data_IF_332099651449
#
_entry.id   IF_332099651449
#
_cell.length_a   1.000
_cell.length_b   1.000
_cell.length_c   1.000
_cell.angle_alpha   90.00
_cell.angle_beta   90.00
_cell.angle_gamma   90.00
#
_symmetry.space_group_name_H-M   'P 1'
#
loop_
_entity.id
_entity.type
_entity.pdbx_description
1 polymer ?
#
# COMPACT_ATOMS: atom_id res chain seq x y z
N UNK A 1 -6.24 15.18 12.02
CA UNK A 1 -6.72 14.21 13.01
C UNK A 1 -5.73 12.83 12.81
N UNK A 2 -5.07 12.39 14.11
CA UNK A 2 -4.65 11.22 13.51
C UNK A 2 -5.06 10.49 14.12
N UNK A 3 -5.35 8.46 14.03
CA UNK A 3 -5.96 7.63 15.05
C UNK A 3 -5.23 7.90 16.63
N UNK A 4 -6.01 7.44 17.56
CA UNK A 4 -5.61 8.37 18.41
C UNK A 4 -5.47 6.97 19.59
N UNK A 5 -5.48 5.60 19.14
CA UNK A 5 -5.50 4.26 20.20
C UNK A 5 -4.73 3.30 19.59
N UNK A 6 -3.92 2.81 20.54
CA UNK A 6 -3.60 1.45 19.94
C UNK A 6 -4.94 0.58 19.78
N UNK A 7 -4.51 -0.50 18.99
CA UNK A 7 -6.07 -1.09 18.87
C UNK A 7 -6.34 -2.06 19.58
N UNK A 8 -7.55 -1.10 20.58
CA UNK A 8 -8.54 -1.97 21.57
C UNK A 8 -8.98 -3.24 21.15
N UNK A 9 -8.71 -4.18 21.82
CA UNK A 9 -9.69 -5.56 21.48
C UNK A 9 -10.97 -5.47 21.77
N UNK A 10 -11.27 -5.13 20.34
CA UNK A 10 -12.63 -4.31 20.57
C UNK A 10 -13.15 -6.22 20.29
N UNK A 11 -13.79 -6.60 20.96
CA UNK A 11 -14.72 -7.69 20.80
C UNK A 11 -15.46 -7.80 19.30
N UNK A 12 -15.16 -8.38 18.69
CA UNK A 12 -15.73 -8.57 16.90
C UNK A 12 -17.35 -8.90 17.45
N UNK A 13 -18.25 -8.01 16.95
CA UNK A 13 -19.57 -7.70 16.98
C UNK A 13 -20.21 -9.55 16.26
N UNK A 14 -21.08 -10.00 17.64
CA UNK A 14 -21.83 -11.89 17.45
C UNK A 14 -22.22 -11.50 15.71
N UNK A 15 -22.25 -11.08 15.04
CA UNK A 15 -22.37 -11.00 13.44
C UNK A 15 -21.51 -10.34 12.42
N UNK A 16 -21.22 -11.08 10.70
CA UNK A 16 -20.87 -10.63 10.16
C UNK A 16 -21.24 -9.78 9.43
N UNK A 17 -21.10 -8.63 9.36
CA UNK A 17 -21.44 -7.55 8.14
C UNK A 17 -21.59 -7.93 6.75
N UNK A 18 -20.12 -8.44 6.53
CA UNK A 18 -20.56 -8.97 5.46
C UNK A 18 -20.14 -10.71 4.94
N UNK A 19 -20.78 -11.24 3.72
CA UNK A 19 -20.94 -12.78 3.52
C UNK A 19 -19.06 -13.29 2.90
N UNK A 20 -17.97 -12.65 2.92
CA UNK A 20 -16.96 -12.94 2.74
C UNK A 20 -16.50 -13.38 4.47
N UNK A 21 -15.74 -14.93 4.05
CA UNK A 21 -15.05 -15.16 5.15
C UNK A 21 -13.61 -14.22 5.64
N UNK A 22 -13.63 -14.38 7.12
CA UNK A 22 -12.15 -13.67 7.72
C UNK A 22 -11.14 -14.81 7.14
N UNK A 23 -10.10 -13.97 6.08
CA UNK A 23 -8.82 -14.94 6.23
C UNK A 23 -7.65 -14.22 6.43
N UNK A 24 -6.80 -15.05 6.57
CA UNK A 24 -5.75 -14.62 7.29
C UNK A 24 -4.53 -12.99 6.53
N UNK A 25 -5.55 -12.90 5.12
CA UNK A 25 -5.40 -11.87 4.40
C UNK A 25 -6.40 -10.67 4.41
N UNK A 26 -7.84 -10.99 4.56
CA UNK A 26 -8.60 -9.96 4.95
C UNK A 26 -8.22 -9.52 6.71
N UNK A 27 -7.71 -10.43 7.65
CA UNK A 27 -7.59 -9.66 9.02
C UNK A 27 -6.18 -9.23 8.85
N UNK A 28 -4.99 -8.97 8.07
CA UNK A 28 -3.86 -8.20 7.51
C UNK A 28 -4.16 -7.16 7.04
N UNK A 29 -5.22 -7.13 6.19
CA UNK A 29 -5.78 -5.91 5.27
C UNK A 29 -6.55 -4.84 6.01
N UNK A 30 -7.29 -5.22 7.52
CA UNK A 30 -7.98 -4.69 8.39
C UNK A 30 -7.02 -4.13 9.62
N UNK A 31 -5.88 -4.97 10.29
CA UNK A 31 -5.33 -5.03 11.46
C UNK A 31 -4.65 -3.70 11.19
N UNK A 32 -3.98 -2.95 10.43
CA UNK A 32 -3.28 -1.83 10.30
C UNK A 32 -3.49 -0.64 9.04
N UNK A 33 -4.42 0.11 8.87
CA UNK A 33 -4.37 1.21 7.90
C UNK A 33 -3.71 2.40 8.52
N UNK A 34 -2.98 3.22 7.93
CA UNK A 34 -2.39 3.76 9.13
C UNK A 34 -2.91 5.45 9.10
N UNK A 35 -3.74 5.22 8.46
CA UNK A 35 -4.78 6.86 8.38
C UNK A 35 -6.46 6.43 8.74
N UNK A 36 -6.81 5.88 7.67
CA UNK A 36 -8.36 5.00 7.99
C UNK A 36 -8.21 3.84 8.61
N UNK A 37 -8.99 3.04 9.37
CA UNK A 37 -9.12 1.70 9.82
C UNK A 37 -8.86 0.76 8.29
N UNK A 38 -9.26 1.69 7.00
CA UNK A 38 -9.19 0.80 5.97
C UNK A 38 -8.54 0.99 4.81
N UNK A 39 -7.67 1.98 5.17
CA UNK A 39 -6.98 3.01 4.20
C UNK A 39 -5.17 3.44 4.55
N UNK A 40 -3.90 2.80 3.61
CA UNK A 40 -2.94 3.30 3.31
C UNK A 40 -2.70 4.69 3.09
N UNK A 41 -2.30 5.25 3.60
CA UNK A 41 -1.93 6.78 3.37
C UNK A 41 -1.47 7.31 2.17
N UNK A 42 -1.00 6.67 1.57
CA UNK A 42 -0.81 7.55 -0.04
C UNK A 42 -1.79 6.97 -0.86
N UNK A 43 -2.95 6.00 -0.56
CA UNK A 43 -3.71 6.00 -0.86
C UNK A 43 -5.07 6.50 -0.72
N UNK A 44 -5.10 6.97 0.88
CA UNK A 44 -6.01 7.84 1.19
C UNK A 44 -5.65 9.23 1.08
N UNK A 45 -4.38 9.72 0.91
CA UNK A 45 -3.90 10.94 0.44
C UNK A 45 -4.72 11.42 -0.74
N UNK A 46 -4.44 10.41 -2.06
CA UNK A 46 -5.34 10.83 -3.20
C UNK A 46 -5.80 9.40 -3.95
N UNK A 47 -7.21 8.78 -3.70
CA UNK A 47 -7.52 7.98 -4.19
C UNK A 47 -8.51 7.97 -5.13
N UNK A 48 -8.22 9.69 -5.75
CA UNK A 48 -8.66 8.90 -7.39
C UNK A 48 -7.56 8.97 -8.25
N UNK A 49 -6.09 9.54 -8.54
CA UNK A 49 -4.98 9.21 -8.28
C UNK A 49 -4.78 7.89 -8.54
N UNK A 50 -4.76 7.24 -7.26
CA UNK A 50 -4.60 5.86 -6.78
C UNK A 50 -5.52 4.77 -8.22
N UNK A 51 -6.45 5.21 -8.14
CA UNK A 51 -6.91 4.18 -9.01
C UNK A 51 -7.15 4.56 -10.84
N UNK A 52 -6.82 6.07 -10.94
CA UNK A 52 -6.29 6.34 -12.11
C UNK A 52 -5.39 5.51 -12.32
N UNK A 53 -4.02 5.00 -12.03
CA UNK A 53 -2.68 4.82 -11.95
C UNK A 53 -3.03 3.39 -11.93
N UNK A 54 -3.49 2.75 -11.40
CA UNK A 54 -4.29 1.34 -11.38
C UNK A 54 -5.06 0.91 -12.68
N UNK A 55 -5.68 1.76 -13.17
CA UNK A 55 -6.59 1.81 -14.40
C UNK A 55 -5.44 1.55 -15.66
N UNK A 56 -4.18 2.26 -15.35
CA UNK A 56 -3.73 2.12 -16.59
C UNK A 56 -2.62 1.06 -16.86
N UNK A 57 -2.81 -0.24 -15.77
CA UNK A 57 -2.64 -1.66 -16.01
C UNK A 57 -3.50 -2.41 -16.68
N UNK A 58 -4.96 -1.97 -16.72
CA UNK A 58 -6.03 -2.56 -17.46
C UNK A 58 -5.66 -2.67 -19.14
N UNK A 59 -6.55 -4.08 -19.90
CA UNK A 59 -6.11 -3.96 -21.02
C UNK A 59 -7.34 -2.95 -21.51
N UNK A 60 -8.33 -2.40 -20.97
CA UNK A 60 -9.75 -1.52 -20.88
C UNK A 60 -9.87 -0.37 -19.53
N UNK A 61 -8.93 0.59 -19.45
CA UNK A 61 -8.74 1.24 -18.68
C UNK A 61 -9.79 2.08 -18.24
N UNK A 62 -10.74 2.10 -19.04
CA UNK A 62 -12.38 2.64 -18.47
C UNK A 62 -13.34 1.78 -17.80
N UNK A 63 -12.93 0.83 -17.75
CA UNK A 63 -13.36 -0.08 -16.92
C UNK A 63 -13.37 -0.07 -15.41
N UNK A 64 -12.56 0.54 -15.00
CA UNK A 64 -11.82 0.81 -13.50
C UNK A 64 -11.59 2.21 -13.15
N UNK A 65 -11.66 2.93 -13.97
CA UNK A 65 -11.87 4.26 -13.64
C UNK A 65 -13.01 5.13 -12.87
N UNK A 66 -12.59 5.74 -11.68
CA UNK A 66 -13.45 6.10 -10.66
C UNK A 66 -14.16 7.69 -11.29
N UNK A 67 -15.73 7.92 -10.87
CA UNK A 67 -16.44 8.83 -11.64
C UNK A 67 -15.86 9.84 -11.61
N UNK A 68 -16.23 11.57 -12.54
CA UNK A 68 -15.55 12.38 -11.84
C UNK A 68 -15.85 12.79 -10.97
N UNK A 69 -15.08 13.41 -10.26
CA UNK A 69 -15.32 13.79 -9.21
C UNK A 69 -16.40 15.39 -9.44
N UNK A 70 -16.95 15.69 -8.56
CA UNK A 70 -18.60 16.27 -8.94
C UNK A 70 -17.70 17.64 -8.56
N UNK A 71 -18.66 18.68 -9.90
CA UNK A 71 -18.19 20.14 -10.07
C UNK A 71 -18.38 20.84 -8.39
N UNK A 72 -17.48 21.26 -8.01
CA UNK A 72 -17.17 22.62 -6.89
C UNK A 72 -18.94 23.41 -7.25
N UNK A 73 -19.74 23.40 -5.64
CA UNK A 73 -20.54 24.33 -5.71
C UNK A 73 -20.38 25.82 -6.19
N UNK A 74 -20.95 25.95 -8.01
CA UNK A 74 -20.47 27.25 -8.17
C UNK A 74 -19.46 27.58 -8.85
N UNK A 75 -18.81 26.47 -9.64
CA UNK A 75 -17.69 26.47 -10.18
C UNK A 75 -18.44 25.99 -11.81
N UNK A 76 -18.09 26.83 -13.04
CA UNK A 76 -18.36 26.13 -14.12
C UNK A 76 -17.05 25.14 -15.02
N UNK A 77 -15.86 25.42 -13.75
CA UNK A 77 -14.60 24.68 -14.35
C UNK A 77 -15.38 23.21 -14.45
N UNK A 78 -14.36 22.60 -16.03
CA UNK A 78 -14.43 21.12 -16.50
C UNK A 78 -13.70 20.54 -15.42
N UNK A 79 -14.12 19.37 -15.11
CA UNK A 79 -13.32 18.25 -14.28
C UNK A 79 -11.67 18.79 -14.48
N UNK A 80 -11.00 18.79 -13.07
CA UNK A 80 -9.45 19.47 -13.05
C UNK A 80 -8.81 18.46 -13.72
N UNK A 81 -9.37 17.14 -14.50
CA UNK A 81 -8.35 16.33 -14.88
C UNK A 81 -8.90 16.00 -16.24
N UNK A 82 -8.22 16.00 -16.96
CA UNK A 82 -8.38 15.54 -18.66
C UNK A 82 -8.98 14.20 -18.76
N UNK A 83 -9.67 13.58 -19.66
CA UNK A 83 -10.13 12.50 -20.27
C UNK A 83 -9.12 11.52 -20.14
N UNK A 84 -9.69 10.25 -19.56
CA UNK A 84 -8.44 9.01 -19.82
C UNK A 84 -8.48 9.11 -21.44
N UNK A 85 -6.88 8.24 -21.57
CA UNK A 85 -6.91 7.81 -22.68
C UNK A 85 -7.31 6.93 -22.99
N UNK A 86 -8.19 6.59 -24.18
CA UNK A 86 -9.07 5.89 -24.90
C UNK A 86 -7.80 4.60 -25.26
N UNK A 87 -6.75 4.50 -26.15
CA UNK A 87 -5.53 3.78 -25.76
C UNK A 87 -4.43 4.42 -24.91
N UNK A 88 -3.78 3.15 -24.90
CA UNK A 88 -2.70 3.12 -24.48
C UNK A 88 -1.61 2.84 -25.23
N UNK A 89 -0.65 3.40 -25.17
CA UNK A 89 0.67 2.81 -26.46
C UNK A 89 1.33 1.68 -25.51
N UNK A 90 1.64 1.39 -24.11
CA UNK A 90 1.82 0.71 -23.17
C UNK A 90 0.84 0.71 -22.07
N UNK A 91 0.69 -0.44 -21.11
CA UNK A 91 -0.31 -0.69 -20.32
C UNK A 91 0.88 -0.85 -18.96
N UNK A 92 0.54 -0.14 -17.64
CA UNK A 92 1.81 0.03 -16.75
C UNK A 92 1.98 -1.33 -16.49
N UNK A 93 3.47 -1.25 -15.64
CA UNK A 93 3.77 -2.49 -15.10
C UNK A 93 3.66 -2.03 -13.96
N UNK A 94 2.91 -2.46 -12.78
CA UNK A 94 2.74 -1.46 -11.19
C UNK A 94 2.90 -3.29 -10.18
N UNK A 95 3.55 -2.62 -9.76
CA UNK A 95 3.81 -3.73 -8.49
C UNK A 95 3.44 -3.20 -6.74
N UNK A 96 2.87 -3.73 -6.29
CA UNK A 96 2.49 -2.77 -4.84
C UNK A 96 2.69 -3.24 -3.54
N UNK A 97 3.36 -2.96 -2.87
CA UNK A 97 3.80 -3.32 -1.61
C UNK A 97 3.09 -3.26 -0.36
N UNK A 98 1.95 -3.97 0.14
CA UNK A 98 1.22 -3.78 1.22
C UNK A 98 1.50 -3.73 2.41
N UNK A 99 0.57 -3.00 3.06
CA UNK A 99 1.51 -3.04 4.98
C UNK A 99 1.63 -4.10 5.32
N UNK A 100 0.84 -5.45 5.13
CA UNK A 100 0.89 -6.33 6.35
C UNK A 100 2.80 -7.25 4.68
N UNK A 101 2.96 -6.36 4.00
CA UNK A 101 4.56 -7.25 4.23
C UNK A 101 5.68 -6.01 4.35
N UNK A 102 5.35 -4.64 4.04
CA UNK A 102 6.05 -3.33 4.24
C UNK A 102 5.85 -2.97 6.45
N UNK A 103 4.59 -3.63 6.98
CA UNK A 103 5.12 -3.28 8.46
C UNK A 103 5.93 -4.08 8.94
N UNK A 104 5.80 -5.52 9.08
CA UNK A 104 7.29 -6.23 9.30
C UNK A 104 9.06 -6.13 9.15
N UNK A 105 9.28 -4.89 8.04
CA UNK A 105 10.61 -4.69 7.87
C UNK A 105 11.14 -3.27 8.85
N UNK A 106 11.25 -3.84 10.12
CA UNK A 106 12.21 -2.11 10.87
C UNK A 106 13.21 -2.52 11.35
N UNK A 107 13.54 -0.95 11.27
CA UNK A 107 14.64 -0.59 11.68
C UNK A 107 14.88 -0.44 13.11
N UNK A 108 15.81 -1.04 14.03
CA UNK A 108 15.38 -0.48 15.49
C UNK A 108 16.70 1.02 15.89
N UNK A 109 16.41 1.24 16.40
CA UNK A 109 17.04 2.56 17.09
C UNK A 109 18.39 2.30 17.63
N UNK A 110 18.51 0.86 18.63
CA UNK A 110 19.36 -0.01 18.66
C UNK A 110 20.41 -0.06 17.48
N UNK A 111 19.72 -0.87 16.40
CA UNK A 111 20.82 -0.81 15.16
C UNK A 111 21.10 0.30 14.71
N UNK A 112 20.67 1.31 14.45
CA UNK A 112 21.03 2.62 13.94
C UNK A 112 22.17 3.22 15.18
N UNK A 113 21.86 3.09 15.94
CA UNK A 113 23.19 3.45 16.85
C UNK A 113 24.52 2.65 16.68
N UNK A 114 23.97 1.81 16.85
CA UNK A 114 25.46 0.75 16.82
C UNK A 114 26.09 1.06 15.61
N UNK A 115 25.48 1.63 14.77
CA UNK A 115 26.00 1.27 12.98
C UNK A 115 26.40 2.57 13.05
N UNK A 116 25.85 3.62 13.59
CA UNK A 116 26.24 5.23 12.91
C UNK A 116 27.23 5.75 13.98
N UNK A 117 27.66 5.15 15.39
CA UNK A 117 27.95 6.03 16.30
C UNK A 117 29.38 5.90 16.16
N UNK A 118 30.02 4.87 15.51
CA UNK A 118 31.86 4.89 14.97
C UNK A 118 31.96 5.96 13.80
N UNK A 119 30.67 5.81 12.88
CA UNK A 119 30.94 6.73 11.27
C UNK A 119 30.68 8.12 11.76
N UNK A 120 30.13 8.57 12.92
CA UNK A 120 29.91 9.67 13.70
C UNK A 120 31.24 10.33 14.42
N UNK A 121 31.77 9.88 15.24
CA UNK A 121 33.27 9.47 15.65
C UNK A 121 34.11 9.75 14.69
N UNK A 122 34.22 9.03 13.26
CA UNK A 122 34.62 9.42 12.60
C UNK A 122 34.48 10.61 11.64
N UNK A 123 33.47 11.46 11.74
CA UNK A 123 33.31 12.64 11.15
C UNK A 123 32.72 12.57 10.14
N UNK A 124 32.09 11.57 9.68
CA UNK A 124 31.00 11.51 8.58
C UNK A 124 30.00 12.41 8.88
N UNK A 125 29.70 13.50 7.95
CA UNK A 125 28.59 14.19 7.54
C UNK A 125 26.86 13.44 7.26
N UNK A 126 26.91 12.04 6.66
CA UNK A 126 25.85 11.74 5.85
C UNK A 126 25.51 10.45 7.62
N UNK A 127 26.46 11.12 8.51
CA UNK A 127 26.35 9.54 9.55
C UNK A 127 25.10 10.90 10.51
N UNK A 128 25.96 12.00 10.60
CA UNK A 128 25.53 13.02 11.45
C UNK A 128 24.22 13.26 11.21
N UNK A 129 23.83 13.69 9.80
CA UNK A 129 22.42 13.78 9.29
C UNK A 129 21.34 12.83 9.82
N UNK A 130 22.00 11.50 9.34
CA UNK A 130 20.73 10.25 9.62
C UNK A 130 20.66 10.26 11.12
N UNK A 131 21.81 10.50 12.33
CA UNK A 131 21.36 10.47 13.64
C UNK A 131 20.26 11.74 13.41
N UNK A 132 20.31 12.80 12.82
CA UNK A 132 19.51 13.73 13.50
C UNK A 132 17.81 13.53 13.38
N UNK A 133 17.99 13.30 11.73
CA UNK A 133 16.31 13.24 11.71
C UNK A 133 16.01 11.37 12.41
N UNK A 134 16.58 10.64 12.40
CA UNK A 134 16.43 9.48 13.17
C UNK A 134 16.22 9.13 14.60
N UNK A 135 16.80 10.19 15.12
CA UNK A 135 16.69 10.05 16.92
C UNK A 135 14.94 10.78 16.80
N UNK A 136 15.17 11.81 16.41
CA UNK A 136 13.76 12.65 16.39
C UNK A 136 12.38 11.75 16.07
N UNK A 137 12.59 10.90 14.73
CA UNK A 137 11.55 10.08 14.24
C UNK A 137 11.66 8.91 15.58
N UNK A 138 12.56 8.53 15.97
CA UNK A 138 12.29 7.13 17.38
C UNK A 138 11.68 7.88 18.03
N UNK A 139 11.98 9.00 19.03
CA UNK A 139 11.27 9.38 20.33
C UNK A 139 9.68 9.78 19.81
N UNK A 140 9.43 10.27 18.03
CA UNK A 140 8.17 10.23 18.43
C UNK A 140 7.29 8.99 18.18
N UNK A 141 8.32 7.98 17.66
CA UNK A 141 7.54 6.21 17.92
C UNK A 141 7.07 6.10 19.10
N UNK A 142 8.15 6.07 19.93
CA UNK A 142 8.18 5.98 21.16
C UNK A 142 7.05 6.74 22.13
N UNK A 143 7.28 8.05 21.72
CA UNK A 143 6.10 9.07 22.26
C UNK A 143 4.79 8.11 21.95
N UNK A 144 4.30 7.84 20.80
CA UNK A 144 3.29 7.00 20.16
C UNK A 144 2.65 5.51 20.71
N UNK A 145 3.93 5.05 21.40
CA UNK A 145 3.50 4.00 21.19
C UNK A 145 3.78 3.15 22.26
N UNK A 146 2.59 2.19 23.53
CA UNK A 146 3.31 2.31 25.29
C UNK A 146 3.62 0.87 24.45
N UNK A 147 4.43 0.61 25.59
CA UNK A 147 4.91 -0.63 26.19
C UNK A 147 6.51 -0.84 24.90
N UNK A 148 6.70 0.14 24.46
CA UNK A 148 8.44 0.12 23.57
C UNK A 148 8.85 0.93 23.53
N UNK A 149 10.01 0.63 24.41
CA UNK A 149 11.17 1.95 24.92
C UNK A 149 12.79 1.94 24.56
N UNK A 150 13.17 2.95 24.65
CA UNK A 150 14.95 2.47 24.13
C UNK A 150 15.23 2.46 23.00
N UNK A 151 16.10 1.27 23.12
CA UNK A 151 16.91 0.70 21.63
C UNK A 151 15.88 -0.21 20.96
N UNK A 152 14.90 -0.83 22.00
CA UNK A 152 13.75 -1.71 20.85
C UNK A 152 12.83 -0.78 19.88
N UNK A 153 12.52 0.68 20.07
CA UNK A 153 11.82 1.21 19.05
C UNK A 153 12.43 1.14 18.07
N UNK A 154 11.51 1.04 17.36
CA UNK A 154 11.55 0.32 15.52
C UNK A 154 10.65 0.84 14.53
N UNK A 155 11.33 1.54 13.86
CA UNK A 155 10.73 2.46 12.68
C UNK A 155 10.45 1.62 11.23
N UNK A 156 9.37 1.50 10.97
CA UNK A 156 8.77 0.48 9.73
C UNK A 156 9.15 1.35 8.36
N UNK A 157 10.17 0.40 7.57
CA UNK A 157 10.86 1.02 6.31
C UNK A 157 9.54 0.80 5.19
N UNK A 158 8.70 1.23 5.41
CA UNK A 158 7.59 1.28 3.59
C UNK A 158 8.42 1.62 2.73
N UNK A 159 8.67 2.71 2.58
CA UNK A 159 9.42 3.45 1.22
C UNK A 159 10.94 2.84 1.08
N UNK A 160 11.47 2.78 2.21
CA UNK A 160 13.06 1.89 1.83
C UNK A 160 12.73 0.44 1.17
N UNK A 161 11.66 -0.41 1.57
CA UNK A 161 10.96 -1.66 0.91
C UNK A 161 11.32 -1.89 -0.44
N UNK A 162 10.36 -0.14 -1.23
CA UNK A 162 10.01 -0.40 -2.23
C UNK A 162 10.82 -0.14 -3.27
N UNK A 163 12.13 0.48 -2.58
CA UNK A 163 13.27 0.65 -3.30
C UNK A 163 14.40 -0.12 -3.47
N UNK A 164 14.43 -1.22 -2.13
CA UNK A 164 15.28 -2.23 -2.14
C UNK A 164 14.77 -3.33 -2.95
N UNK A 165 12.82 -3.08 -3.53
CA UNK A 165 12.81 -3.75 -4.40
C UNK A 165 13.08 -3.47 -6.12
N UNK A 166 12.94 -2.34 -6.15
CA UNK A 166 13.16 -1.81 -7.75
C UNK A 166 14.98 -2.17 -7.56
N UNK A 167 16.17 -2.20 -6.98
CA UNK A 167 17.46 -2.61 -6.91
C UNK A 167 17.71 -4.29 -6.85
N UNK A 168 16.59 -4.83 -6.22
CA UNK A 168 16.81 -6.20 -6.50
C UNK A 168 15.70 -7.39 -6.79
N UNK A 169 15.01 -6.79 -7.48
CA UNK A 169 13.61 -7.58 -8.44
C UNK A 169 14.25 -8.66 -8.86
N UNK A 170 15.14 -8.71 -9.69
CA UNK A 170 15.45 -9.92 -9.88
C UNK A 170 16.30 -11.05 -8.94
N UNK A 171 16.05 -11.11 -7.13
CA UNK A 171 16.03 -11.85 -6.45
C UNK A 171 14.78 -13.45 -6.32
N UNK A 172 14.83 -14.21 -6.13
CA UNK A 172 14.01 -15.30 -6.19
C UNK A 172 13.27 -14.97 -4.81
N UNK A 173 13.59 -14.24 -3.57
CA UNK A 173 13.10 -13.93 -2.47
C UNK A 173 11.84 -13.18 -2.35
N UNK A 174 12.12 -12.33 -3.63
CA UNK A 174 10.73 -11.72 -3.62
C UNK A 174 9.55 -12.76 -4.62
N UNK A 175 7.91 -12.93 -4.18
CA UNK A 175 7.10 -13.28 -4.56
C UNK A 175 6.05 -11.92 -5.13
N UNK A 176 5.96 -12.38 -6.52
CA UNK A 176 4.77 -11.16 -6.63
C UNK A 176 3.37 -12.48 -7.38
N UNK A 177 2.37 -11.84 -6.60
CA UNK A 177 1.23 -12.35 -7.19
C UNK A 177 0.75 -11.18 -8.55
N UNK A 178 0.86 -12.21 -9.91
CA UNK A 178 0.69 -10.95 -10.61
C UNK A 178 -1.10 -11.09 -11.21
N UNK A 179 -1.52 -10.05 -11.90
CA UNK A 179 -1.97 -9.73 -13.04
C UNK A 179 -3.77 -9.85 -11.81
N UNK A 180 -3.75 -9.10 -10.77
CA UNK A 180 -5.04 -9.12 -9.64
C UNK A 180 -5.57 -7.94 -10.40
N UNK A 181 -6.90 -7.91 -10.33
CA UNK A 181 -7.56 -6.69 -10.30
C UNK A 181 -8.03 -6.47 -9.17
N UNK A 182 -7.29 -5.35 -8.55
CA UNK A 182 -7.11 -4.23 -7.33
C UNK A 182 -7.54 -3.11 -7.61
N UNK A 183 -9.13 -2.66 -7.17
CA UNK A 183 -9.76 -1.66 -7.03
C UNK A 183 -9.50 -0.76 -6.09
N UNK A 184 -9.42 0.46 -6.48
CA UNK A 184 -10.01 1.41 -4.77
C UNK A 184 -10.70 2.27 -4.93
N UNK A 185 -11.36 1.93 -3.94
CA UNK A 185 -12.86 2.57 -2.98
C UNK A 185 -12.53 4.45 -3.28
N UNK A 186 -13.20 5.37 -4.21
CA UNK A 186 -12.83 6.64 -4.01
C UNK A 186 -13.78 7.50 -3.47
N UNK A 187 -15.16 6.82 -2.71
CA UNK A 187 -15.98 7.71 -2.63
C UNK A 187 -16.75 7.13 -1.00
N UNK A 188 -16.39 6.41 -0.59
CA UNK A 188 -16.90 5.69 1.00
C UNK A 188 -16.31 6.60 1.82
N UNK A 189 -18.08 7.05 2.87
CA UNK A 189 -17.53 7.91 3.96
C UNK A 189 -15.95 7.26 4.61
N UNK A 190 -16.73 5.88 4.99
CA UNK A 190 -15.34 5.27 5.62
C UNK A 190 -14.05 4.63 5.12
N UNK A 191 -14.64 4.02 4.08
CA UNK A 191 -13.85 3.18 3.10
C UNK A 191 -12.99 4.14 1.97
N UNK A 192 -12.88 5.34 1.92
CA UNK A 192 -12.38 6.33 0.54
C UNK A 192 -10.89 5.93 0.61
N UNK A 193 -10.12 5.45 -0.22
CA UNK A 193 -9.04 4.89 -0.31
C UNK A 193 -8.53 3.57 -0.04
N UNK A 194 -9.73 2.31 0.33
CA UNK A 194 -9.85 1.43 0.39
C UNK A 194 -9.47 0.39 -0.37
N UNK A 195 -8.29 -0.32 -0.65
CA UNK A 195 -8.41 -1.67 -1.44
C UNK A 195 -9.11 -2.69 -1.94
N UNK A 196 -9.67 -2.89 -2.85
CA UNK A 196 -11.11 -3.40 -3.27
C UNK A 196 -10.27 -5.09 -4.24
N UNK A 197 -10.75 -6.07 -3.66
CA UNK A 197 -10.60 -7.43 -4.53
C UNK A 197 -12.09 -8.25 -4.59
N UNK A 198 -12.28 -8.97 -5.93
CA UNK A 198 -13.32 -9.86 -5.52
C UNK A 198 -12.68 -11.19 -5.68
N UNK A 199 -13.29 -11.55 -4.20
CA UNK A 199 -12.95 -13.06 -3.56
C UNK A 199 -13.89 -14.19 -3.62
N UNK A 200 -14.95 -13.84 -4.63
CA UNK A 200 -16.21 -14.80 -3.85
C UNK A 200 -16.17 -15.90 -4.88
N UNK A 201 -15.04 -16.14 -5.56
CA UNK A 201 -14.70 -17.57 -6.09
C UNK A 201 -15.27 -17.80 -7.23
N UNK A 202 -16.01 -16.90 -7.87
CA UNK A 202 -16.85 -16.85 -8.63
C UNK A 202 -16.30 -17.06 -10.63
N UNK A 203 -16.72 -17.92 -11.54
CA UNK A 203 -16.62 -17.89 -12.34
C UNK A 203 -16.41 -16.86 -13.34
N UNK A 204 -15.28 -16.54 -14.08
CA UNK A 204 -14.89 -15.67 -14.81
C UNK A 204 -15.71 -16.14 -15.77
N UNK A 205 -16.56 -14.57 -16.92
CA UNK A 205 -17.50 -14.77 -18.06
C UNK A 205 -16.05 -15.14 -19.12
N UNK A 206 -16.46 -15.25 -19.80
CA UNK A 206 -16.01 -15.67 -21.63
C UNK A 206 -15.37 -14.65 -22.15
N UNK A 207 -14.01 -14.72 -22.80
CA UNK A 207 -13.53 -13.16 -23.20
C UNK A 207 -14.73 -12.66 -24.23
N UNK A 208 -15.85 -13.31 -24.87
CA UNK A 208 -16.37 -12.66 -26.30
C UNK A 208 -17.95 -13.05 -24.85
N UNK A 209 -18.47 -12.66 -23.93
CA UNK A 209 -19.35 -12.01 -23.52
C UNK A 209 -19.98 -11.01 -23.47
N UNK A 210 -19.51 -9.79 -24.09
CA UNK A 210 -19.43 -8.38 -24.51
C UNK A 210 -19.17 -7.93 -23.19
N UNK A 211 -18.76 -6.47 -23.78
CA UNK A 211 -18.12 -5.67 -22.63
C UNK A 211 -19.48 -4.78 -21.74
N UNK A 212 -18.94 -4.53 -20.56
CA UNK A 212 -20.30 -3.81 -19.58
C UNK A 212 -19.71 -4.74 -18.46
N UNK A 213 -20.77 -4.03 -17.66
CA UNK A 213 -21.99 -4.37 -16.82
C UNK A 213 -23.41 -5.33 -16.83
N UNK A 214 -23.11 -6.47 -16.02
CA UNK A 214 -24.54 -7.17 -16.86
C UNK A 214 -25.01 -7.45 -15.65
N UNK A 215 -26.45 -8.22 -15.52
CA UNK A 215 -27.45 -8.52 -14.20
C UNK A 215 -26.57 -9.80 -13.83
N UNK A 216 -26.38 -9.60 -12.14
CA UNK A 216 -25.65 -10.32 -11.77
C UNK A 216 -23.75 -10.01 -11.44
N UNK A 217 -23.06 -9.30 -12.47
CA UNK A 217 -21.56 -8.59 -12.35
C UNK A 217 -21.54 -6.99 -12.43
N UNK A 218 -22.27 -6.81 -11.52
CA UNK A 218 -22.22 -5.01 -10.68
C UNK A 218 -20.82 -4.69 -10.91
N UNK A 219 -20.01 -3.69 -11.19
CA UNK A 219 -18.50 -3.44 -11.67
C UNK A 219 -18.44 -4.10 -12.48
N UNK A 220 -18.42 -5.08 -13.19
CA UNK A 220 -17.70 -5.63 -14.01
C UNK A 220 -16.40 -6.64 -13.68
N UNK A 221 -16.99 -7.43 -12.73
CA UNK A 221 -15.70 -7.90 -11.84
C UNK A 221 -15.00 -8.88 -12.85
N UNK A 222 -16.19 -10.00 -13.29
CA UNK A 222 -16.07 -11.09 -14.03
C UNK A 222 -15.50 -11.16 -15.16
N UNK A 223 -15.96 -10.32 -15.95
CA UNK A 223 -15.29 -10.21 -17.24
C UNK A 223 -13.60 -9.85 -17.22
N UNK A 224 -13.29 -10.83 -17.88
CA UNK A 224 -11.44 -11.04 -18.32
C UNK A 224 -11.00 -10.04 -19.03
N UNK A 225 -11.92 -9.06 -19.66
CA UNK A 225 -11.40 -7.82 -20.37
C UNK A 225 -11.02 -6.34 -19.96
N UNK A 226 -12.34 -6.52 -18.16
CA UNK A 226 -12.32 -5.09 -17.30
C UNK A 226 -11.06 -5.89 -16.54
N UNK A 227 -10.72 -4.68 -15.54
CA UNK A 227 -9.93 -4.59 -14.11
C UNK A 227 -8.44 -4.11 -14.37
N UNK A 228 -8.10 -3.99 -13.46
CA UNK A 228 -6.57 -3.67 -13.11
C UNK A 228 -5.68 -5.50 -13.59
N UNK A 229 -4.47 -5.34 -13.87
CA UNK A 229 -3.38 -5.87 -14.03
C UNK A 229 -2.45 -5.97 -13.01
N UNK A 230 -2.34 -5.77 -11.34
CA UNK A 230 -1.87 -5.51 -10.24
C UNK A 230 -0.68 -6.47 -10.21
N UNK A 231 0.77 -6.29 -10.18
CA UNK A 231 1.26 -6.90 -9.36
C UNK A 231 1.31 -7.04 -7.65
N UNK A 232 1.41 -7.68 -6.78
CA UNK A 232 0.94 -7.88 -5.37
C UNK A 232 2.11 -7.96 -5.16
N UNK A 233 2.90 -7.76 -3.83
CA UNK A 233 4.06 -8.27 -3.21
C UNK A 233 3.33 -9.38 -2.30
N UNK A 234 3.57 -10.62 -2.23
CA UNK A 234 2.99 -11.36 -0.91
C UNK A 234 4.43 -11.59 -0.42
N UNK A 235 5.60 -11.84 -0.49
CA UNK A 235 6.97 -12.44 0.01
C UNK A 235 7.73 -11.03 -0.40
N UNK A 236 8.97 -11.05 0.65
CA UNK A 236 10.19 -9.88 0.49
C UNK A 236 11.38 -11.12 1.10
N UNK A 237 12.38 -11.18 0.38
CA UNK A 237 13.43 -12.10 0.44
C UNK A 237 13.72 -12.17 2.29
N UNK A 238 13.66 -11.61 2.94
CA UNK A 238 13.27 -11.56 4.44
C UNK A 238 13.12 -10.45 4.97
N UNK A 239 12.74 -10.62 6.46
CA UNK A 239 12.00 -9.20 7.13
C UNK A 239 13.70 -8.83 8.18
N UNK A 240 14.04 -9.66 9.03
CA UNK A 240 15.31 -9.41 9.68
C UNK A 240 16.43 -8.76 8.77
N UNK A 241 16.84 -9.93 7.28
CA UNK A 241 17.46 -9.32 6.65
C UNK A 241 17.93 -7.79 6.11
N UNK A 242 16.72 -7.08 5.91
CA UNK A 242 16.65 -6.00 4.85
C UNK A 242 17.28 -4.54 5.80
N UNK A 243 17.29 -4.49 7.20
CA UNK A 243 17.59 -3.65 7.73
C UNK A 243 19.16 -3.46 8.24
N UNK A 244 19.86 -4.77 8.16
CA UNK A 244 21.18 -4.62 8.06
C UNK A 244 22.12 -4.24 6.67
N UNK A 245 20.89 -4.84 6.20
CA UNK A 245 21.29 -4.35 4.10
C UNK A 245 21.52 -3.01 3.80
N UNK A 246 20.06 -2.36 4.64
CA UNK A 246 20.09 -0.97 3.96
C UNK A 246 21.12 -0.25 5.00
N UNK A 247 21.81 -0.74 6.22
CA UNK A 247 22.50 0.20 6.71
C UNK A 247 23.90 -0.50 6.30
N UNK A 248 24.59 -1.28 5.92
CA UNK A 248 25.37 -1.63 5.40
C UNK A 248 25.61 -0.67 3.85
N UNK A 249 24.61 -1.04 2.73
CA UNK A 249 24.48 -0.35 1.85
C UNK A 249 24.67 1.47 1.93
N UNK A 250 23.86 1.96 2.72
CA UNK A 250 23.82 3.24 2.74
C UNK A 250 25.27 3.88 3.51
N UNK A 251 26.06 3.21 4.28
CA UNK A 251 27.12 3.39 4.94
C UNK A 251 28.41 2.78 4.53
N UNK A 252 28.62 1.62 4.29
CA UNK A 252 29.46 0.62 3.72
C UNK A 252 30.82 0.02 4.32
N UNK A 253 29.48 -0.17 5.09
CA UNK A 253 30.12 -0.83 6.82
C UNK A 253 29.80 -2.38 6.87
#
# INVERSE_FOLDING_TARGET
PPPIYPPASIPEPPFRLIKAPQTPLRTSLNIRNQVTPVAEFNTYADSIATARVYALTSPTPNSTIPPSPPALPGSQSLPHLAPYPAKLSRQLKLTVFPLDITTPHKITRGQVKQTIQPLIEAGSPLAEWTAAFLNSTFDKVESLMEGISGDSVGLELHDPLCIWYALTHDDAGWKIKKDEDIRIETTGQWTRGMTVVDRRGRKKRAPDDGEGEIPGDAGNWLSPNAGNRVGRCVQSPGFDIFAPYLLQRVFGV
#
